data_IF_159074808946
#
_entry.id   IF_159074808946
#
_cell.length_a   1.000
_cell.length_b   1.000
_cell.length_c   1.000
_cell.angle_alpha   90.00
_cell.angle_beta   90.00
_cell.angle_gamma   90.00
#
_symmetry.space_group_name_H-M   'P 1'
#
loop_
_entity.id
_entity.type
_entity.pdbx_description
1 polymer ?
#
# COMPACT_ATOMS: atom_id res chain seq x y z
N UNK A 1 24.47 -1.48 -17.36
CA UNK A 1 23.66 -2.73 -16.75
C UNK A 1 22.61 -2.10 -15.94
N UNK A 2 21.63 -2.45 -15.52
CA UNK A 2 20.45 -1.81 -15.15
C UNK A 2 20.83 -2.58 -13.56
N UNK A 3 19.54 -1.79 -12.58
CA UNK A 3 19.75 -1.91 -10.96
C UNK A 3 19.86 -3.34 -10.20
N UNK A 4 18.71 -4.01 -10.97
CA UNK A 4 17.90 -5.61 -11.22
C UNK A 4 19.51 -6.16 -11.07
N UNK A 5 20.09 -6.05 -12.18
CA UNK A 5 21.75 -7.60 -11.75
C UNK A 5 22.54 -6.75 -10.90
N UNK A 6 22.24 -5.99 -9.83
CA UNK A 6 23.04 -6.10 -8.86
C UNK A 6 22.19 -6.37 -7.19
N UNK A 7 20.82 -6.86 -7.40
CA UNK A 7 19.95 -6.90 -6.62
C UNK A 7 20.13 -8.46 -6.19
N UNK A 8 20.71 -8.92 -4.71
CA UNK A 8 20.20 -10.27 -4.50
C UNK A 8 18.38 -10.37 -3.99
N UNK A 9 18.02 -10.80 -4.98
CA UNK A 9 16.64 -11.65 -4.80
C UNK A 9 16.14 -12.54 -3.91
N UNK A 10 17.50 -12.88 -2.96
CA UNK A 10 16.86 -13.92 -1.83
C UNK A 10 16.76 -12.84 -0.69
N UNK A 11 17.23 -11.74 -0.81
CA UNK A 11 17.00 -10.60 0.15
C UNK A 11 16.62 -9.57 -0.12
N UNK A 12 15.31 -9.70 -0.88
CA UNK A 12 14.91 -9.05 -1.23
C UNK A 12 13.43 -8.50 -0.30
N UNK A 13 12.89 -7.69 0.19
CA UNK A 13 11.63 -7.59 1.22
C UNK A 13 10.55 -8.43 0.67
N UNK A 14 9.98 -8.65 1.52
CA UNK A 14 9.12 -9.98 1.40
C UNK A 14 7.68 -9.02 1.31
N UNK A 15 7.33 -7.99 1.93
CA UNK A 15 6.42 -6.41 1.66
C UNK A 15 6.80 -5.00 1.71
N UNK A 16 6.43 -4.53 0.36
CA UNK A 16 7.07 -3.09 -0.35
C UNK A 16 5.42 -2.45 0.36
N UNK A 17 5.65 -1.20 1.07
CA UNK A 17 4.12 -0.71 1.23
C UNK A 17 4.67 1.12 0.09
N UNK A 18 3.94 1.31 -0.09
CA UNK A 18 4.00 2.86 -1.26
C UNK A 18 3.42 4.05 -1.21
N UNK A 19 3.82 5.14 -0.70
CA UNK A 19 3.19 6.29 -0.95
C UNK A 19 3.18 6.95 -1.79
N UNK A 20 2.02 6.91 -3.24
CA UNK A 20 2.18 7.31 -4.46
C UNK A 20 1.46 8.86 -4.50
N UNK A 21 2.48 9.74 -4.34
CA UNK A 21 2.54 11.07 -4.02
C UNK A 21 2.80 11.60 -5.30
N UNK A 22 2.41 12.57 -5.88
CA UNK A 22 2.58 14.03 -7.07
C UNK A 22 2.16 13.77 -8.43
N UNK A 23 0.95 13.29 -8.29
CA UNK A 23 0.58 13.33 -9.33
C UNK A 23 -0.02 14.08 -9.75
N UNK A 24 -0.48 15.34 -8.94
CA UNK A 24 -1.40 16.73 -9.33
C UNK A 24 -0.66 17.50 -9.64
N UNK A 25 0.97 17.54 -9.04
CA UNK A 25 2.46 18.11 -9.04
C UNK A 25 2.44 17.84 -10.43
N UNK A 26 2.89 16.70 -10.92
CA UNK A 26 3.30 16.30 -12.36
C UNK A 26 2.35 16.88 -13.22
N UNK A 27 0.78 16.59 -13.04
CA UNK A 27 -0.13 17.10 -13.90
C UNK A 27 0.65 18.78 -14.19
N UNK A 28 -0.03 19.67 -13.32
CA UNK A 28 0.55 20.99 -13.14
C UNK A 28 1.59 20.88 -14.09
N UNK A 29 2.83 20.76 -13.84
CA UNK A 29 4.24 21.13 -14.33
C UNK A 29 4.09 21.02 -16.18
N UNK A 30 3.00 19.81 -16.77
CA UNK A 30 2.72 19.37 -17.87
C UNK A 30 0.91 20.08 -18.12
N UNK A 31 0.84 21.71 -17.42
CA UNK A 31 -0.52 22.53 -17.44
C UNK A 31 -1.57 22.11 -17.92
N UNK A 32 -1.99 20.48 -16.88
CA UNK A 32 -3.31 19.75 -16.74
C UNK A 32 -3.53 20.17 -15.37
N UNK A 33 -4.56 19.90 -15.22
CA UNK A 33 -5.48 19.48 -14.14
C UNK A 33 -4.94 18.41 -13.34
N UNK A 34 -5.03 18.81 -11.80
CA UNK A 34 -4.88 17.47 -10.84
C UNK A 34 -5.14 15.46 -11.51
N UNK A 35 -6.30 15.28 -11.80
CA UNK A 35 -6.92 14.21 -12.16
C UNK A 35 -6.08 13.79 -13.25
N UNK A 36 -5.76 13.97 -13.80
CA UNK A 36 -4.69 14.24 -15.54
C UNK A 36 -3.41 13.20 -15.04
N UNK A 37 -2.94 13.15 -13.76
CA UNK A 37 -1.86 13.12 -13.17
C UNK A 37 -2.46 11.68 -12.57
N UNK A 38 -3.43 11.62 -11.92
CA UNK A 38 -3.45 10.31 -11.40
C UNK A 38 -3.97 9.12 -12.39
N UNK A 39 -4.56 9.53 -13.59
CA UNK A 39 -4.79 8.89 -14.88
C UNK A 39 -3.39 8.16 -15.10
N UNK A 40 -2.30 9.12 -14.99
CA UNK A 40 -1.41 8.56 -15.46
C UNK A 40 -0.52 7.98 -14.50
N UNK A 41 -1.24 8.13 -13.61
CA UNK A 41 -0.25 6.81 -12.31
C UNK A 41 -0.82 5.83 -12.32
N UNK A 42 -1.60 5.06 -13.18
CA UNK A 42 -2.14 3.67 -13.09
C UNK A 42 -1.16 3.43 -13.90
N UNK A 43 -0.11 3.63 -14.81
CA UNK A 43 0.52 2.74 -15.82
C UNK A 43 2.03 2.78 -14.11
N UNK A 44 1.83 3.99 -13.74
CA UNK A 44 3.02 3.15 -12.63
C UNK A 44 3.11 2.13 -11.73
N UNK A 45 1.88 2.17 -11.12
CA UNK A 45 1.29 1.21 -10.08
C UNK A 45 1.23 -0.37 -11.19
N UNK A 46 1.09 -0.82 -12.65
CA UNK A 46 1.23 -1.93 -13.56
C UNK A 46 2.72 -2.02 -13.88
N UNK A 47 3.60 -0.94 -13.42
CA UNK A 47 5.18 -1.34 -13.55
C UNK A 47 6.09 -1.45 -13.02
N UNK A 48 5.41 -0.84 -11.50
CA UNK A 48 5.66 -1.36 -10.12
C UNK A 48 5.29 -2.88 -9.64
N UNK A 49 4.26 -3.21 -10.00
CA UNK A 49 3.94 -4.47 -9.71
C UNK A 49 4.37 -5.71 -10.25
N UNK A 50 4.58 -5.43 -11.73
CA UNK A 50 5.52 -6.21 -12.50
C UNK A 50 7.15 -6.34 -11.66
N UNK A 51 7.63 -5.28 -11.74
CA UNK A 51 8.55 -5.08 -10.92
C UNK A 51 8.98 -5.50 -9.57
N UNK A 52 7.62 -5.55 -9.04
CA UNK A 52 7.92 -6.03 -7.78
C UNK A 52 7.96 -7.96 -7.53
N UNK A 53 7.29 -8.61 -8.83
CA UNK A 53 6.79 -9.65 -9.38
C UNK A 53 8.55 -10.33 -9.41
N UNK A 54 9.20 -9.89 -10.06
CA UNK A 54 10.69 -9.98 -10.83
C UNK A 54 11.50 -10.03 -9.29
N UNK A 55 11.33 -9.29 -8.62
CA UNK A 55 12.04 -9.33 -7.27
C UNK A 55 11.80 -10.11 -6.17
N UNK A 56 10.50 -11.11 -6.55
CA UNK A 56 9.58 -12.35 -5.56
C UNK A 56 9.18 -11.50 -4.37
N UNK A 57 8.45 -9.89 -4.61
CA UNK A 57 8.02 -9.49 -3.38
C UNK A 57 6.50 -10.23 -3.55
N UNK A 58 5.85 -10.60 -2.21
CA UNK A 58 4.55 -11.18 -1.98
C UNK A 58 3.83 -10.43 -1.94
N UNK A 59 3.87 -8.74 -1.01
CA UNK A 59 2.99 -8.34 -0.55
C UNK A 59 3.34 -7.03 -1.84
N UNK A 60 2.56 -6.07 -2.21
CA UNK A 60 2.85 -4.54 -2.39
C UNK A 60 1.50 -4.46 -2.20
N UNK A 61 1.77 -3.31 -0.88
CA UNK A 61 0.68 -2.16 -0.26
C UNK A 61 0.99 -0.49 -0.92
N UNK A 62 -0.33 -0.14 -1.84
CA UNK A 62 -0.62 0.81 -2.44
C UNK A 62 -1.31 2.04 -1.62
N UNK A 63 -1.14 2.77 -1.52
CA UNK A 63 -1.55 4.10 -0.87
C UNK A 63 -1.97 4.74 -1.33
N UNK A 64 -3.22 4.53 -2.06
CA UNK A 64 -4.40 4.88 -3.06
C UNK A 64 -5.06 5.89 -2.61
N UNK A 65 -6.10 6.03 -1.77
CA UNK A 65 -7.35 6.96 -1.06
C UNK A 65 -6.99 6.96 0.36
N UNK A 66 -6.10 8.47 1.30
CA UNK A 66 -6.48 8.29 2.70
C UNK A 66 -7.38 8.91 3.32
N UNK A 67 -8.33 9.09 4.50
CA UNK A 67 -9.55 9.50 5.37
C UNK A 67 -9.49 11.26 4.81
N UNK A 68 -7.88 11.33 4.74
CA UNK A 68 -8.19 12.99 4.59
C UNK A 68 -8.14 13.79 3.25
N UNK A 69 -8.22 12.64 2.56
CA UNK A 69 -8.07 13.11 0.68
C UNK A 69 -10.04 13.73 1.04
N UNK A 70 -11.13 13.09 1.42
CA UNK A 70 -12.21 14.15 1.78
C UNK A 70 -12.65 15.05 1.48
N UNK A 71 -11.38 15.64 2.71
CA UNK A 71 -11.21 17.33 2.94
C UNK A 71 -11.30 18.06 0.85
N UNK A 72 -10.44 17.29 0.04
CA UNK A 72 -10.78 17.77 -0.66
C UNK A 72 -11.90 18.37 -1.88
N UNK A 73 -11.66 19.34 -2.63
CA UNK A 73 -12.69 19.36 -3.45
C UNK A 73 -13.67 18.38 -3.92
N UNK A 74 -14.61 18.77 -4.12
CA UNK A 74 -15.60 17.50 -4.10
C UNK A 74 -15.83 16.80 -5.52
N UNK A 75 -15.70 18.28 -6.57
CA UNK A 75 -15.16 17.09 -7.73
C UNK A 75 -14.00 16.66 -8.45
N UNK A 76 -12.60 16.84 -7.18
CA UNK A 76 -11.73 16.10 -7.60
C UNK A 76 -11.49 14.84 -6.88
N UNK A 77 -13.01 14.70 -5.80
CA UNK A 77 -12.88 13.56 -4.84
C UNK A 77 -13.89 12.29 -5.92
N UNK A 78 -14.82 13.00 -6.38
CA UNK A 78 -16.01 12.20 -7.48
C UNK A 78 -15.20 11.75 -8.46
N UNK A 79 -14.49 12.62 -9.41
CA UNK A 79 -13.34 12.12 -10.50
C UNK A 79 -11.92 10.87 -9.83
N UNK A 80 -11.73 11.11 -8.67
CA UNK A 80 -10.82 9.81 -8.11
C UNK A 80 -11.37 8.61 -7.91
N UNK A 81 -12.80 8.69 -7.43
CA UNK A 81 -13.58 7.97 -7.17
C UNK A 81 -14.19 6.58 -8.45
N UNK A 82 -14.86 7.78 -9.24
CA UNK A 82 -14.48 7.49 -10.43
C UNK A 82 -13.71 6.32 -11.19
N UNK A 83 -12.37 7.32 -11.31
CA UNK A 83 -11.08 6.84 -12.03
C UNK A 83 -10.82 5.58 -11.10
N UNK A 84 -11.04 5.22 -9.65
CA UNK A 84 -10.87 4.22 -9.04
C UNK A 84 -11.55 3.07 -9.55
N UNK A 85 -12.90 3.36 -9.77
CA UNK A 85 -13.43 1.97 -9.85
C UNK A 85 -13.55 1.57 -11.25
N UNK A 86 -13.69 2.48 -12.31
CA UNK A 86 -12.97 2.10 -13.88
C UNK A 86 -11.53 1.45 -13.90
N UNK A 87 -10.46 1.95 -12.77
CA UNK A 87 -9.72 2.07 -13.39
C UNK A 87 -9.27 -0.42 -12.47
N UNK A 88 -10.33 -0.41 -11.43
CA UNK A 88 -10.07 -1.51 -11.00
C UNK A 88 -10.71 -2.83 -12.07
N UNK A 89 -12.10 -2.77 -12.82
CA UNK A 89 -12.65 -2.88 -13.71
C UNK A 89 -11.52 -3.61 -14.87
N UNK A 90 -11.29 -2.30 -14.93
CA UNK A 90 -10.22 -2.48 -16.31
C UNK A 90 -8.70 -3.60 -16.07
N UNK A 91 -8.61 -3.43 -14.92
CA UNK A 91 -7.06 -4.27 -14.48
C UNK A 91 -7.18 -5.70 -14.02
N UNK A 92 -8.58 -6.27 -14.12
CA UNK A 92 -8.82 -7.23 -13.56
C UNK A 92 -8.22 -8.32 -14.44
N UNK A 93 -8.73 -8.35 -15.32
CA UNK A 93 -7.97 -9.34 -16.84
C UNK A 93 -6.63 -9.59 -16.27
N UNK A 94 -5.96 -8.45 -16.76
CA UNK A 94 -4.28 -8.09 -16.39
C UNK A 94 -3.96 -8.89 -14.74
N UNK A 95 -4.53 -8.75 -14.09
CA UNK A 95 -3.84 -9.01 -12.54
C UNK A 95 -4.56 -11.09 -12.46
N UNK A 96 -5.33 -11.33 -13.01
CA UNK A 96 -5.65 -12.77 -13.49
C UNK A 96 -4.83 -13.24 -14.14
N UNK A 97 -4.25 -12.97 -15.18
CA UNK A 97 -3.32 -13.58 -15.85
C UNK A 97 -2.02 -13.59 -15.64
N UNK A 98 -1.77 -12.50 -14.40
CA UNK A 98 -0.46 -12.44 -13.83
C UNK A 98 -0.40 -13.32 -12.21
N UNK A 99 -1.32 -13.84 -12.35
CA UNK A 99 -1.75 -14.68 -10.75
C UNK A 99 -1.79 -13.33 -9.49
N UNK A 100 -1.98 -12.09 -9.92
CA UNK A 100 -2.07 -11.52 -8.62
C UNK A 100 -3.35 -11.64 -7.93
N UNK A 101 -3.04 -11.34 -6.59
CA UNK A 101 -4.20 -11.69 -5.63
C UNK A 101 -4.35 -9.97 -5.15
N UNK A 102 -5.99 -9.77 -5.32
CA UNK A 102 -6.06 -7.73 -4.92
C UNK A 102 -6.71 -8.19 -3.41
N UNK A 103 -6.08 -7.40 -2.57
CA UNK A 103 -6.51 -7.02 -1.30
C UNK A 103 -6.97 -5.77 -1.06
N UNK A 104 -7.75 -5.13 -0.02
CA UNK A 104 -7.45 -4.12 0.73
C UNK A 104 -7.79 -3.75 1.79
N UNK A 105 -7.39 -2.72 2.29
CA UNK A 105 -7.84 -2.31 3.85
C UNK A 105 -8.10 -1.16 3.77
N UNK A 106 -8.77 -0.77 5.06
CA UNK A 106 -9.44 0.90 5.46
C UNK A 106 -10.92 0.66 5.58
N UNK A 107 -11.54 1.54 5.37
CA UNK A 107 -13.01 1.70 5.67
C UNK A 107 -13.51 1.47 4.09
N UNK A 108 -13.59 1.05 3.78
CA UNK A 108 -14.73 0.30 2.46
C UNK A 108 -16.06 0.22 2.48
N UNK A 109 -16.74 0.09 3.44
CA UNK A 109 -18.15 1.01 3.72
C UNK A 109 -18.13 1.59 3.17
N UNK A 110 -17.13 2.94 3.43
CA UNK A 110 -17.44 5.00 3.12
C UNK A 110 -17.10 5.17 1.79
N UNK A 111 -17.02 3.89 0.70
CA UNK A 111 -16.66 4.17 -0.43
C UNK A 111 -17.78 4.31 -1.16
N UNK A 112 -18.12 5.27 -2.51
CA UNK A 112 -19.52 5.26 -3.24
C UNK A 112 -19.82 3.58 -3.96
N UNK A 113 -21.34 3.50 -3.82
CA UNK A 113 -21.64 2.02 -4.18
C UNK A 113 -20.98 1.29 -5.22
N UNK A 114 -20.98 2.06 -6.20
CA UNK A 114 -20.33 1.85 -7.71
C UNK A 114 -18.68 1.25 -7.72
N UNK A 115 -17.98 2.36 -6.73
CA UNK A 115 -16.32 1.81 -6.94
C UNK A 115 -16.46 0.56 -5.94
N UNK A 116 -17.29 0.15 -5.09
CA UNK A 116 -16.92 -0.66 -3.68
C UNK A 116 -17.42 -2.32 -4.50
N UNK A 117 -18.45 -1.93 -5.38
CA UNK A 117 -18.69 -3.17 -6.30
C UNK A 117 -18.06 -3.64 -7.44
N UNK A 118 -17.38 -2.92 -7.71
CA UNK A 118 -16.45 -3.21 -8.89
C UNK A 118 -14.79 -3.49 -8.02
N UNK A 119 -14.58 -3.19 -6.78
CA UNK A 119 -13.60 -3.36 -6.08
C UNK A 119 -13.78 -4.86 -5.42
N UNK A 120 -15.30 -5.05 -4.59
CA UNK A 120 -15.40 -6.41 -4.35
C UNK A 120 -15.42 -7.36 -5.12
N UNK A 121 -16.08 -7.33 -6.26
CA UNK A 121 -15.87 -8.60 -7.34
C UNK A 121 -14.77 -8.64 -7.97
N UNK A 122 -13.46 -7.73 -8.02
CA UNK A 122 -11.99 -7.74 -8.38
C UNK A 122 -11.51 -8.48 -7.49
N UNK A 123 -11.84 -8.37 -5.97
CA UNK A 123 -11.25 -9.22 -4.85
C UNK A 123 -11.48 -10.20 -4.90
N UNK A 124 -12.78 -11.21 -5.24
CA UNK A 124 -13.75 -12.21 -5.22
C UNK A 124 -12.95 -13.24 -6.66
N UNK A 125 -12.39 -11.82 -7.60
CA UNK A 125 -11.97 -12.75 -9.03
C UNK A 125 -10.41 -13.38 -8.58
N UNK A 126 -10.48 -12.49 -7.98
CA UNK A 126 -8.48 -12.45 -8.13
C UNK A 126 -8.08 -13.35 -6.75
N UNK A 127 -8.85 -13.72 -5.86
CA UNK A 127 -8.84 -14.28 -4.15
C UNK A 127 -8.11 -15.83 -4.13
N UNK A 128 -7.93 -16.42 -5.22
CA UNK A 128 -7.02 -17.42 -5.40
C UNK A 128 -5.71 -17.18 -5.90
N UNK A 129 -5.55 -16.34 -6.50
CA UNK A 129 -3.65 -16.21 -7.48
C UNK A 129 -3.02 -15.87 -5.99
N UNK A 130 -1.74 -16.58 -6.38
CA UNK A 130 -0.52 -16.94 -5.42
C UNK A 130 0.65 -16.34 -5.46
N UNK A 131 0.96 -15.79 -6.73
CA UNK A 131 2.18 -15.05 -7.59
C UNK A 131 2.57 -13.84 -6.32
N UNK A 132 1.94 -12.50 -6.21
CA UNK A 132 2.03 -11.51 -5.54
C UNK A 132 0.62 -10.81 -5.18
N UNK A 133 0.72 -10.58 -3.60
CA UNK A 133 -0.71 -9.69 -3.32
C UNK A 133 -0.84 -8.33 -3.80
N UNK A 134 -1.54 -7.80 -4.33
CA UNK A 134 -1.73 -6.20 -4.62
C UNK A 134 -2.68 -5.73 -3.07
N UNK A 135 -2.31 -5.08 -2.40
CA UNK A 135 -3.17 -4.16 -1.43
C UNK A 135 -3.20 -2.44 -1.84
N UNK A 136 -4.81 -2.68 -1.92
CA UNK A 136 -4.87 -1.30 -2.02
C UNK A 136 -5.40 -0.44 -0.66
N UNK A 137 -4.58 0.34 -0.17
CA UNK A 137 -5.47 1.63 1.19
C UNK A 137 -6.25 2.26 0.38
N UNK A 138 -7.62 1.86 0.79
CA UNK A 138 -8.53 2.79 0.21
C UNK A 138 -9.66 3.30 1.31
N UNK A 139 -9.88 4.80 1.57
CA UNK A 139 -10.17 5.37 2.46
C UNK A 139 -9.86 5.11 3.93
N UNK A 140 -8.00 5.24 3.67
CA UNK A 140 -7.63 4.43 4.92
C UNK A 140 -7.30 5.59 5.53
N UNK A 141 -6.80 5.87 7.05
CA UNK A 141 -5.68 5.88 7.62
C UNK A 141 -5.51 5.17 8.98
N UNK A 142 -4.20 5.38 9.79
CA UNK A 142 -3.86 4.68 10.73
C UNK A 142 -4.42 5.29 12.16
N UNK A 143 -4.69 6.18 12.37
CA UNK A 143 -5.61 6.96 13.48
C UNK A 143 -6.35 5.97 13.46
N UNK A 144 -7.56 6.34 12.01
CA UNK A 144 -8.75 5.81 12.06
C UNK A 144 -8.72 3.70 12.29
N UNK A 145 -8.12 3.55 11.73
CA UNK A 145 -7.37 2.03 11.81
C UNK A 145 -7.58 1.62 12.98
N UNK A 146 -6.87 1.52 13.88
CA UNK A 146 -6.39 1.62 15.20
C UNK A 146 -7.80 1.95 15.94
N UNK A 147 -8.93 3.22 16.01
CA UNK A 147 -9.30 3.72 16.55
C UNK A 147 -10.65 2.58 16.50
N UNK A 148 -10.86 2.42 15.19
CA UNK A 148 -11.56 1.25 14.80
C UNK A 148 -11.50 -0.19 15.40
N UNK A 149 -10.14 -0.40 15.44
CA UNK A 149 -9.71 -2.26 16.64
C UNK A 149 -9.74 -2.31 17.79
N UNK A 150 -9.85 -0.41 17.97
CA UNK A 150 -9.91 -0.41 19.79
C UNK A 150 -11.69 -0.57 20.17
N UNK A 151 -12.58 -0.15 18.83
CA UNK A 151 -14.13 0.00 18.91
C UNK A 151 -14.56 -1.52 19.15
N UNK A 152 -14.09 -2.28 18.21
CA UNK A 152 -14.19 -3.35 18.06
C UNK A 152 -13.32 -4.38 19.21
N UNK A 153 -12.56 -4.29 20.22
CA UNK A 153 -12.05 -4.74 20.96
C UNK A 153 -12.82 -4.92 22.29
N UNK A 154 -13.83 -3.33 22.27
CA UNK A 154 -13.98 -2.93 23.94
C UNK A 154 -15.42 -3.70 23.18
N UNK A 155 -15.89 -3.80 22.31
CA UNK A 155 -17.46 -4.82 22.02
C UNK A 155 -16.84 -6.19 22.41
N UNK A 156 -16.10 -6.64 21.56
CA UNK A 156 -15.84 -8.21 22.37
C UNK A 156 -15.66 -7.97 23.76
N UNK A 157 -14.78 -7.57 24.48
CA UNK A 157 -14.79 -7.47 25.85
C UNK A 157 -16.06 -7.55 26.56
N UNK A 158 -17.15 -6.15 26.45
CA UNK A 158 -18.54 -6.27 26.78
C UNK A 158 -19.37 -7.66 26.42
N UNK A 159 -19.30 -8.11 25.33
CA UNK A 159 -19.73 -9.22 24.73
C UNK A 159 -19.42 -10.97 25.49
N UNK A 160 -18.36 -10.37 26.48
CA UNK A 160 -17.63 -11.58 26.99
C UNK A 160 -16.91 -12.64 25.79
N UNK A 161 -16.63 -12.13 25.04
CA UNK A 161 -16.04 -13.07 23.87
C UNK A 161 -14.44 -13.38 24.38
N UNK A 162 -13.59 -12.22 24.28
CA UNK A 162 -12.22 -11.88 24.95
C UNK A 162 -12.87 -10.67 26.64
N UNK A 163 -11.45 -11.60 27.43
CA UNK A 163 -11.29 -10.63 28.42
C UNK A 163 -10.24 -9.88 28.25
N UNK A 164 -9.90 -8.75 29.13
CA UNK A 164 -8.84 -7.69 29.63
C UNK A 164 -7.69 -8.46 29.23
N UNK A 165 -7.05 -9.22 29.80
CA UNK A 165 -5.77 -10.11 30.19
C UNK A 165 -5.89 -10.69 28.66
N UNK A 166 -6.81 -11.14 28.05
CA UNK A 166 -6.36 -11.54 26.46
C UNK A 166 -6.18 -10.38 25.64
N UNK A 167 -6.09 -9.32 25.70
CA UNK A 167 -5.31 -8.22 24.75
C UNK A 167 -4.19 -8.09 24.58
N UNK A 168 -3.60 -8.56 23.51
CA UNK A 168 -2.18 -8.39 23.44
C UNK A 168 -1.44 -8.28 22.16
N UNK A 169 -0.50 -7.91 22.18
CA UNK A 169 -0.08 -7.29 20.47
C UNK A 169 -0.87 -8.30 19.62
N UNK A 170 -0.40 -9.10 19.41
CA UNK A 170 -1.11 -10.34 18.62
C UNK A 170 -2.89 -10.24 18.24
N UNK A 171 -3.53 -9.92 19.39
CA UNK A 171 -5.17 -9.64 19.72
C UNK A 171 -5.57 -8.45 18.84
N UNK A 172 -5.08 -7.49 19.00
CA UNK A 172 -4.52 -6.14 18.74
C UNK A 172 -4.48 -6.40 17.24
N UNK A 173 -3.59 -6.81 16.31
CA UNK A 173 -3.05 -7.23 15.37
C UNK A 173 -4.26 -7.72 14.42
N UNK A 174 -5.28 -8.54 15.41
CA UNK A 174 -6.15 -9.47 14.72
C UNK A 174 -6.98 -8.64 14.11
N UNK A 175 -7.64 -7.85 15.31
CA UNK A 175 -8.53 -6.68 14.86
C UNK A 175 -8.09 -5.27 13.96
N UNK A 176 -7.13 -5.49 13.45
CA UNK A 176 -6.62 -3.81 12.29
C UNK A 176 -7.11 -4.77 10.94
N UNK A 177 -7.16 -3.61 9.88
CA UNK A 177 -7.56 -4.45 8.84
C UNK A 177 -6.51 -4.82 7.62
N UNK A 178 -5.26 -4.99 8.48
CA UNK A 178 -4.44 -4.69 7.56
C UNK A 178 -4.23 -6.91 8.29
N UNK A 179 -4.88 -7.33 9.17
CA UNK A 179 -4.79 -8.96 9.65
C UNK A 179 -4.16 -9.56 8.67
N UNK A 180 -3.42 -11.00 8.69
CA UNK A 180 -3.26 -11.55 7.93
C UNK A 180 -2.21 -11.45 7.00
N UNK A 181 -1.85 -10.07 6.72
CA UNK A 181 -0.78 -9.44 5.88
C UNK A 181 0.19 -8.96 7.04
N UNK A 182 1.52 -9.47 6.14
CA UNK A 182 2.80 -9.37 7.19
C UNK A 182 3.36 -7.94 7.43
N UNK A 183 3.57 -6.97 8.66
CA UNK A 183 4.53 -5.92 8.22
C UNK A 183 5.24 -5.66 7.04
N UNK A 184 5.22 -4.29 6.40
CA UNK A 184 6.14 -3.80 5.51
C UNK A 184 7.74 -3.57 6.14
N UNK A 185 8.64 -4.16 5.16
CA UNK A 185 9.96 -4.35 5.17
C UNK A 185 10.37 -2.99 4.48
N UNK A 186 9.57 -2.37 3.63
CA UNK A 186 10.50 -1.11 3.07
C UNK A 186 9.16 -0.61 2.42
N UNK A 187 9.42 0.93 3.16
CA UNK A 187 8.37 1.92 2.77
C UNK A 187 8.70 2.89 1.61
N UNK A 188 8.21 3.13 0.33
CA UNK A 188 9.10 4.15 -0.20
C UNK A 188 7.51 4.95 -0.49
N UNK A 189 8.33 6.45 -0.60
CA UNK A 189 7.55 7.57 -1.07
C UNK A 189 8.33 8.46 -1.38
N UNK A 190 7.06 9.03 -3.02
CA UNK A 190 7.72 9.54 -4.13
C UNK A 190 7.26 10.93 -4.15
N UNK A 191 7.96 11.86 -4.77
CA UNK A 191 7.70 13.03 -4.95
C UNK A 191 8.75 14.06 -3.80
N UNK A 192 9.64 13.68 -3.23
CA UNK A 192 10.59 13.93 -1.86
C UNK A 192 9.75 14.81 -1.02
N UNK A 193 8.92 14.24 -0.56
CA UNK A 193 8.35 14.58 1.02
C UNK A 193 8.37 13.79 1.47
N UNK A 194 9.00 14.04 2.91
CA UNK A 194 9.42 12.98 4.43
C UNK A 194 8.75 12.80 5.39
N UNK A 195 7.54 12.38 5.36
CA UNK A 195 6.22 11.96 5.76
C UNK A 195 5.67 10.99 5.85
N UNK A 196 5.12 10.52 6.53
CA UNK A 196 4.23 9.41 6.21
C UNK A 196 2.94 9.27 6.41
N UNK A 197 2.54 10.94 6.19
CA UNK A 197 0.78 10.88 6.13
C UNK A 197 0.03 10.17 6.63
N UNK A 198 0.33 9.88 8.11
CA UNK A 198 -0.98 8.66 8.55
C UNK A 198 -1.06 7.27 8.14
N UNK A 199 0.13 6.92 7.37
CA UNK A 199 0.00 5.61 6.84
C UNK A 199 0.39 4.51 7.59
N UNK A 200 0.18 3.16 7.77
CA UNK A 200 0.26 1.96 8.45
C UNK A 200 1.26 2.65 9.53
N UNK A 201 1.02 3.59 10.36
CA UNK A 201 1.48 3.52 11.82
C UNK A 201 2.34 2.39 12.66
N UNK A 202 1.17 1.42 12.94
CA UNK A 202 1.50 0.56 13.75
C UNK A 202 2.54 -0.82 13.31
N UNK A 203 2.03 -0.84 11.82
CA UNK A 203 2.95 -1.86 11.00
C UNK A 203 4.13 -1.40 10.35
N UNK A 204 4.35 -0.05 10.67
CA UNK A 204 5.64 0.44 10.21
C UNK A 204 6.81 0.65 10.92
N UNK A 205 6.62 -0.05 12.55
CA UNK A 205 7.45 -0.18 13.76
C UNK A 205 9.07 0.06 13.19
N UNK A 206 9.42 -0.73 12.43
CA UNK A 206 10.67 -1.50 12.14
C UNK A 206 10.61 -1.46 10.59
N UNK A 207 10.31 -0.63 9.84
CA UNK A 207 10.38 -0.39 8.46
C UNK A 207 11.16 0.23 8.05
N UNK A 208 11.86 -0.02 6.96
CA UNK A 208 13.25 0.53 6.25
C UNK A 208 12.19 1.60 5.17
N UNK A 209 12.72 3.28 5.22
CA UNK A 209 12.14 4.11 4.32
C UNK A 209 13.06 4.45 3.62
N UNK A 210 12.76 4.67 1.96
CA UNK A 210 12.88 5.41 1.08
C UNK A 210 12.34 6.21 0.28
N UNK A 211 12.74 7.69 0.46
CA UNK A 211 11.94 8.74 -0.01
C UNK A 211 12.88 9.05 -1.80
N UNK A 212 11.97 9.55 -1.94
CA UNK A 212 12.29 9.85 -3.81
C UNK A 212 12.25 10.83 -4.24
N UNK A 213 12.48 11.94 -4.85
CA UNK A 213 12.17 12.63 -5.60
C UNK A 213 11.09 12.58 -7.05
N UNK A 214 11.49 11.62 -7.48
CA UNK A 214 10.33 11.19 -8.68
C UNK A 214 9.00 11.73 -8.36
N UNK A 215 8.33 11.79 -9.31
CA UNK A 215 6.64 12.09 -8.96
C UNK A 215 6.25 10.38 -9.47
N UNK A 216 4.98 10.15 -8.82
CA UNK A 216 4.93 8.84 -8.94
C UNK A 216 4.31 8.48 -10.68
N UNK A 217 3.66 9.36 -11.37
CA UNK A 217 3.38 9.52 -12.59
C UNK A 217 4.86 8.81 -13.10
N UNK A 218 5.76 9.32 -12.81
CA UNK A 218 7.51 9.25 -13.59
C UNK A 218 8.16 7.99 -13.03
N UNK A 219 7.39 7.27 -11.87
CA UNK A 219 8.27 6.50 -10.92
C UNK A 219 8.02 4.70 -11.95
N UNK A 220 9.33 3.74 -12.23
CA UNK A 220 9.26 3.09 -13.08
C UNK A 220 10.06 1.96 -12.44
N UNK A 221 10.25 0.67 -12.87
CA UNK A 221 10.80 -0.75 -12.77
C UNK A 221 12.41 -0.28 -11.93
N UNK A 222 12.67 0.66 -12.71
CA UNK A 222 14.35 0.95 -11.92
C UNK A 222 14.46 2.04 -10.84
N UNK A 223 12.81 2.62 -10.40
CA UNK A 223 13.24 3.21 -9.41
C UNK A 223 13.01 2.43 -8.16
N UNK A 224 12.15 1.13 -8.73
CA UNK A 224 11.68 0.07 -7.59
C UNK A 224 13.26 -0.52 -6.91
N UNK A 225 13.84 -1.29 -8.11
CA UNK A 225 15.03 -1.60 -8.18
C UNK A 225 15.94 -0.85 -6.60
N UNK A 226 16.28 0.66 -7.46
CA UNK A 226 17.04 1.40 -6.33
C UNK A 226 16.51 1.45 -5.37
N UNK A 227 15.43 1.76 -5.25
CA UNK A 227 14.31 1.43 -3.74
C UNK A 227 15.05 0.04 -3.01
N UNK A 228 14.90 -1.29 -3.73
CA UNK A 228 14.99 -2.48 -3.09
C UNK A 228 16.87 -2.55 -2.72
N UNK A 229 17.67 -1.91 -3.84
CA UNK A 229 19.14 -1.88 -3.61
C UNK A 229 19.75 -1.04 -2.58
N UNK A 230 18.96 -0.03 -2.23
CA UNK A 230 19.01 1.18 -0.92
C UNK A 230 18.93 0.39 0.06
N UNK A 231 17.78 -0.47 0.20
CA UNK A 231 17.00 -1.26 1.33
C UNK A 231 18.29 -2.35 1.60
N UNK A 232 18.53 -3.31 0.86
CA UNK A 232 19.73 -3.98 1.12
C UNK A 232 20.91 -3.83 1.50
N UNK A 233 21.42 -2.49 1.48
CA UNK A 233 22.80 -1.94 1.76
C UNK A 233 22.66 -1.48 3.47
N UNK A 234 21.36 -1.91 3.68
CA UNK A 234 21.54 -1.21 5.12
C UNK A 234 21.43 -3.03 6.04
N UNK A 235 21.37 -2.53 7.40
CA UNK A 235 21.87 -3.51 8.18
C UNK A 235 20.52 -3.53 9.24
N UNK A 236 19.73 -4.28 9.02
CA UNK A 236 18.25 -4.19 9.93
C UNK A 236 18.61 -5.17 11.74
N UNK A 237 18.46 -4.09 12.74
CA UNK A 237 18.78 -4.69 14.02
C UNK A 237 17.87 -5.05 14.55
N UNK A 238 16.60 -4.36 14.49
CA UNK A 238 15.83 -4.85 15.56
C UNK A 238 15.61 -4.85 17.06
N UNK A 239 16.67 -3.86 17.57
CA UNK A 239 16.92 -3.98 18.66
C UNK A 239 18.47 -3.96 19.02
N UNK A 240 18.92 -5.24 18.00
CA UNK A 240 20.30 -6.00 18.62
C UNK A 240 21.88 -4.79 18.02
N UNK A 241 22.52 -5.03 18.56
CA UNK A 241 23.99 -4.75 18.23
C UNK A 241 24.24 -5.44 17.39
N UNK A 242 24.66 -5.11 16.25
CA UNK A 242 25.94 -5.86 14.93
C UNK A 242 26.18 -7.27 15.04
N UNK A 243 27.50 -7.16 16.46
CA UNK A 243 27.75 -8.16 16.96
C UNK A 243 26.58 -9.56 17.33
N UNK A 244 25.93 -9.28 17.13
CA UNK A 244 24.56 -10.50 17.75
C UNK A 244 23.31 -11.05 16.51
N UNK A 245 24.51 -10.53 15.13
CA UNK A 245 23.20 -10.02 14.16
C UNK A 245 24.17 -11.72 12.74
N UNK A 246 24.73 -12.47 13.47
CA UNK A 246 25.42 -13.72 12.78
C UNK A 246 24.91 -15.10 12.97
#
# INVERSE_FOLDING_TARGET
MGYLSKIDISKSPKHIAIIMDGNGRWAKKQGHERLYGHNFGVESVRETLKAAKKLKVQYLTMYAFSTENWNRPKDEVDGLMDLLGRSIAAEVGELMENGVRLMTIGDTEGLPEACRNELLEAIQQTKDNTEITLVLALNYSSKWEITNAFKKIVKSVKASEITEDEITIEKIEGFLTTRGIPDPELLIRTSGEHRISNFLLWQIAYTEFHFTDVLWPDFREEDLFKAVLDYQSRERRFGMVSEQLT
#
